data_IF_611412380732
#
_entry.id   IF_611412380732
#
_cell.length_a   1.000
_cell.length_b   1.000
_cell.length_c   1.000
_cell.angle_alpha   90.00
_cell.angle_beta   90.00
_cell.angle_gamma   90.00
#
_symmetry.space_group_name_H-M   'P 1'
#
loop_
_entity.id
_entity.type
_entity.pdbx_description
1 polymer ?
#
# COMPACT_ATOMS: atom_id res chain seq x y z
N UNK A 1 -8.70 13.45 19.57
CA UNK A 1 -8.25 14.06 18.32
C UNK A 1 -6.63 13.38 18.94
N UNK A 2 -5.99 12.58 18.55
CA UNK A 2 -4.72 12.54 18.70
C UNK A 2 -3.50 13.53 18.08
N UNK A 3 -3.04 14.71 19.02
CA UNK A 3 -1.99 15.61 18.07
C UNK A 3 -1.28 15.34 17.88
N UNK A 4 -0.62 15.47 16.48
CA UNK A 4 0.93 14.98 15.80
C UNK A 4 1.40 13.58 15.84
N UNK A 5 0.20 12.69 15.32
CA UNK A 5 0.88 11.55 15.09
C UNK A 5 1.92 11.49 13.71
N UNK A 6 2.98 11.39 13.43
CA UNK A 6 2.86 11.02 11.85
C UNK A 6 2.19 10.04 11.20
N UNK A 7 1.66 11.07 9.85
CA UNK A 7 1.00 10.05 9.07
C UNK A 7 1.91 9.87 7.82
N UNK A 8 2.06 8.80 7.26
CA UNK A 8 2.78 8.80 6.37
C UNK A 8 1.67 8.78 4.82
N UNK A 9 2.35 9.59 3.60
CA UNK A 9 1.84 9.57 2.44
C UNK A 9 1.87 8.22 1.97
N UNK A 10 1.10 7.61 0.44
CA UNK A 10 0.94 6.80 0.32
C UNK A 10 2.50 6.27 -0.32
N UNK A 11 3.05 7.31 -0.87
CA UNK A 11 4.52 6.64 -1.26
C UNK A 11 5.47 6.96 -0.13
N UNK A 12 5.66 7.57 0.69
CA UNK A 12 6.30 6.92 1.71
C UNK A 12 5.95 5.93 2.38
N UNK A 13 4.65 5.45 2.56
CA UNK A 13 4.64 4.11 2.95
C UNK A 13 4.79 3.03 2.32
N UNK A 14 4.94 3.37 0.58
CA UNK A 14 5.00 2.13 0.14
C UNK A 14 6.13 2.10 -0.06
N UNK A 15 7.27 3.03 0.12
CA UNK A 15 8.91 2.93 -0.19
C UNK A 15 9.52 2.12 1.18
N UNK A 16 8.84 2.42 2.32
CA UNK A 16 8.93 1.69 3.84
C UNK A 16 8.70 0.62 3.17
N UNK A 17 7.92 -0.34 2.72
CA UNK A 17 7.57 -2.25 2.22
C UNK A 17 8.62 -2.41 1.93
N UNK A 18 9.85 -1.75 0.72
CA UNK A 18 10.70 -2.29 -0.32
C UNK A 18 12.20 -1.82 0.47
N UNK A 19 13.23 -2.71 0.01
CA UNK A 19 14.41 -2.44 0.08
C UNK A 19 15.52 -0.82 -0.92
N UNK A 20 14.45 0.12 -0.83
CA UNK A 20 14.40 1.15 -1.55
C UNK A 20 14.13 1.45 -3.29
N UNK A 21 13.51 0.15 -3.66
CA UNK A 21 12.84 0.17 -4.93
C UNK A 21 11.31 0.28 -5.14
N UNK A 22 11.45 1.58 -6.20
CA UNK A 22 10.72 2.30 -6.04
C UNK A 22 9.21 1.56 -7.23
N UNK A 23 8.32 0.24 -6.87
CA UNK A 23 7.63 -0.75 -7.57
C UNK A 23 6.29 0.08 -7.84
N UNK A 24 6.03 1.61 -6.91
CA UNK A 24 4.93 2.32 -7.08
C UNK A 24 5.62 3.29 -8.00
N UNK A 25 6.44 3.47 -8.38
CA UNK A 25 6.93 4.31 -10.03
C UNK A 25 6.78 4.01 -11.27
N UNK A 26 5.30 3.89 -12.16
CA UNK A 26 5.60 3.39 -13.43
C UNK A 26 6.50 3.46 -14.09
N UNK A 27 7.69 4.77 -14.16
CA UNK A 27 8.50 5.07 -14.72
C UNK A 27 9.59 4.26 -14.15
N UNK A 28 10.05 4.12 -13.35
CA UNK A 28 10.62 2.88 -12.70
C UNK A 28 10.61 1.93 -12.91
N UNK A 29 9.37 1.25 -12.61
CA UNK A 29 9.00 -0.24 -13.08
C UNK A 29 9.41 -0.38 -14.77
N UNK A 30 9.56 0.75 -15.65
CA UNK A 30 9.87 0.69 -17.07
C UNK A 30 11.23 0.47 -17.36
N UNK A 31 11.97 1.27 -16.67
CA UNK A 31 13.60 1.46 -16.69
C UNK A 31 14.05 0.09 -16.25
N UNK A 32 13.41 -0.53 -15.33
CA UNK A 32 13.93 -1.38 -14.29
C UNK A 32 13.76 -3.24 -15.70
N UNK A 33 12.72 -2.62 -16.30
CA UNK A 33 12.26 -4.15 -17.60
C UNK A 33 13.42 -3.23 -18.76
N UNK A 34 13.69 -2.38 -19.06
CA UNK A 34 14.73 -2.16 -20.43
C UNK A 34 15.85 -2.51 -19.96
N UNK A 35 16.60 -2.52 -18.14
CA UNK A 35 17.42 -2.40 -17.77
C UNK A 35 17.96 -3.89 -18.30
N UNK A 36 17.02 -5.15 -17.94
CA UNK A 36 17.16 -6.27 -18.14
C UNK A 36 16.73 -6.74 -19.60
N UNK A 37 16.86 -5.36 -20.59
CA UNK A 37 16.79 -6.22 -22.21
C UNK A 37 15.23 -6.70 -22.40
N UNK A 38 14.44 -6.76 -21.90
CA UNK A 38 12.93 -7.22 -22.46
C UNK A 38 12.22 -5.80 -23.24
N UNK A 39 11.68 -6.71 -23.97
CA UNK A 39 11.33 -6.46 -25.56
C UNK A 39 9.68 -6.17 -25.26
N UNK A 40 9.04 -5.28 -26.19
CA UNK A 40 7.61 -5.18 -26.37
C UNK A 40 6.72 -4.48 -24.87
N UNK A 41 7.76 -3.72 -24.21
CA UNK A 41 7.27 -3.33 -22.40
C UNK A 41 6.46 -2.07 -22.74
N UNK A 42 5.06 -3.06 -21.73
CA UNK A 42 4.32 -2.14 -21.39
C UNK A 42 3.42 -1.57 -20.23
N UNK A 43 3.60 -0.31 -19.82
CA UNK A 43 3.14 0.02 -18.28
C UNK A 43 2.26 0.94 -18.43
N UNK A 44 1.04 0.32 -17.32
CA UNK A 44 -0.13 1.22 -17.64
C UNK A 44 -0.33 1.08 -16.10
N UNK A 45 -0.95 2.15 -15.38
CA UNK A 45 -2.17 2.56 -14.35
C UNK A 45 -3.11 1.79 -14.49
N UNK A 46 -3.66 0.92 -13.92
CA UNK A 46 -5.13 0.67 -13.51
C UNK A 46 -5.72 1.04 -12.01
N UNK A 47 -6.89 2.08 -12.46
CA UNK A 47 -7.48 2.00 -11.48
C UNK A 47 -8.79 1.10 -11.35
N UNK A 48 -9.02 0.82 -10.14
CA UNK A 48 -10.12 -0.29 -9.71
C UNK A 48 -10.92 0.35 -8.36
N UNK A 49 -12.19 0.69 -8.13
CA UNK A 49 -13.15 0.85 -7.14
C UNK A 49 -13.96 -0.73 -6.48
N UNK A 50 -13.94 -0.70 -5.64
CA UNK A 50 -14.50 -2.01 -4.84
C UNK A 50 -14.44 -1.48 -3.53
N UNK A 51 -15.94 -2.68 -3.19
CA UNK A 51 -16.65 -2.53 -2.11
C UNK A 51 -16.59 -4.12 -1.73
N UNK A 52 -15.50 -4.75 -1.06
CA UNK A 52 -15.92 -6.42 -0.88
C UNK A 52 -15.41 -6.71 0.69
N UNK A 53 -15.48 -6.03 1.49
CA UNK A 53 -15.58 -6.10 2.96
C UNK A 53 -15.81 -5.39 3.31
N UNK A 54 -16.60 -5.68 4.63
CA UNK A 54 -17.60 -4.88 6.16
C UNK A 54 -15.86 -4.49 6.66
N UNK A 55 -16.92 -3.77 8.07
CA UNK A 55 -15.16 -3.69 9.20
C UNK A 55 -14.46 -5.12 9.58
N UNK A 56 -15.63 -5.97 9.73
CA UNK A 56 -14.97 -7.43 10.67
C UNK A 56 -14.28 -7.96 9.32
N UNK A 57 -14.09 -7.93 8.04
CA UNK A 57 -13.65 -8.67 7.40
C UNK A 57 -12.24 -7.87 7.04
N UNK A 58 -12.34 -5.89 7.41
CA UNK A 58 -11.03 -5.50 6.31
C UNK A 58 -10.28 -5.63 7.55
N UNK A 59 -10.79 -5.47 9.04
CA UNK A 59 -9.68 -5.28 9.99
C UNK A 59 -8.35 -6.02 10.21
N UNK A 60 -8.66 -7.50 10.01
CA UNK A 60 -7.38 -8.62 10.04
C UNK A 60 -6.50 -7.98 8.80
N UNK A 61 -7.07 -7.99 7.55
CA UNK A 61 -5.98 -7.43 6.44
C UNK A 61 -5.99 -6.41 6.85
N UNK A 62 -5.69 -5.36 7.59
CA UNK A 62 -5.24 -3.93 7.72
C UNK A 62 -4.21 -4.20 9.52
N UNK A 63 -3.81 -5.99 9.35
CA UNK A 63 -3.19 -6.00 10.71
C UNK A 63 -2.00 -5.42 10.73
N UNK A 64 -0.88 -5.79 9.21
CA UNK A 64 0.74 -5.81 9.04
C UNK A 64 0.46 -4.36 9.04
N UNK A 65 -0.38 -3.71 8.12
CA UNK A 65 -0.32 -2.31 8.00
C UNK A 65 0.13 -1.32 9.39
N UNK A 66 -1.15 -1.84 10.22
CA UNK A 66 -0.91 -1.28 11.62
C UNK A 66 -0.06 -1.47 12.61
N UNK A 67 0.08 -2.38 12.12
CA UNK A 67 1.56 -2.55 12.91
C UNK A 67 2.96 -2.31 12.06
N UNK A 68 3.18 -1.91 11.18
CA UNK A 68 4.00 -1.49 10.94
C UNK A 68 4.15 0.16 10.44
N UNK A 69 3.29 1.02 10.70
CA UNK A 69 3.11 2.55 10.62
C UNK A 69 3.46 2.87 11.75
N UNK A 70 3.11 2.43 13.30
CA UNK A 70 4.62 2.98 14.43
C UNK A 70 5.40 2.35 14.55
N UNK A 71 5.47 1.13 14.34
CA UNK A 71 6.91 0.97 14.10
C UNK A 71 7.94 1.56 13.46
N UNK A 72 7.51 2.19 12.06
CA UNK A 72 8.10 2.77 11.31
C UNK A 72 8.41 4.59 11.46
N UNK A 73 7.47 4.68 11.76
CA UNK A 73 7.16 6.04 11.47
C UNK A 73 7.13 7.32 12.87
N UNK A 74 6.77 6.47 14.13
CA UNK A 74 6.09 6.96 15.17
C UNK A 74 8.04 6.53 16.31
N UNK A 75 7.85 7.52 16.97
CA UNK A 75 8.86 8.18 17.87
C UNK A 75 8.61 6.54 19.18
N UNK A 76 9.64 6.37 20.14
CA UNK A 76 9.29 5.54 21.21
C UNK A 76 8.33 5.95 21.81
N UNK A 77 8.21 7.56 22.18
CA UNK A 77 7.13 7.78 23.25
C UNK A 77 5.81 7.52 22.83
N UNK A 78 5.54 8.05 21.32
CA UNK A 78 4.25 8.06 20.81
C UNK A 78 4.03 6.21 20.76
N UNK A 79 5.11 5.93 20.20
CA UNK A 79 4.46 4.21 20.14
C UNK A 79 4.09 3.63 22.01
N UNK A 80 4.42 4.11 22.82
CA UNK A 80 4.14 3.92 24.04
C UNK A 80 2.66 3.94 24.62
N UNK A 81 2.27 5.24 24.30
CA UNK A 81 1.43 5.91 24.34
C UNK A 81 -0.13 5.76 23.49
N UNK A 82 0.35 5.44 22.20
CA UNK A 82 -0.86 5.78 21.70
C UNK A 82 -1.09 4.11 20.27
N UNK A 83 0.32 3.55 20.61
CA UNK A 83 0.35 1.94 19.65
C UNK A 83 -0.93 0.97 20.35
N UNK A 84 -0.85 0.61 22.11
CA UNK A 84 -2.11 0.41 22.34
C UNK A 84 -3.50 0.35 22.29
N UNK A 85 -3.68 1.62 21.88
CA UNK A 85 -4.70 2.09 21.14
C UNK A 85 -5.13 2.22 19.68
N UNK A 86 -4.30 1.69 18.87
CA UNK A 86 -4.30 2.49 17.58
C UNK A 86 -5.33 1.62 16.65
N UNK A 87 -5.16 0.19 17.07
CA UNK A 87 -6.28 -0.38 16.31
C UNK A 87 -7.51 -0.65 16.69
N UNK A 88 -8.14 -0.13 18.25
CA UNK A 88 -9.18 0.48 18.83
C UNK A 88 -9.81 1.21 17.88
N UNK A 89 -8.74 2.52 17.53
CA UNK A 89 -9.20 4.16 16.90
C UNK A 89 -9.44 3.60 15.71
N UNK A 90 -8.58 2.56 14.85
CA UNK A 90 -9.20 2.67 13.29
C UNK A 90 -9.87 1.56 13.44
N UNK A 91 -10.86 1.20 13.82
CA UNK A 91 -11.99 -0.15 14.21
C UNK A 91 -13.43 0.89 14.29
N UNK A 92 -13.00 2.22 15.37
CA UNK A 92 -14.20 2.62 15.44
C UNK A 92 -14.13 3.82 14.79
N UNK A 93 -12.97 4.04 13.81
CA UNK A 93 -13.13 4.86 12.63
C UNK A 93 -14.25 4.03 11.61
N UNK A 94 -13.66 2.94 11.40
CA UNK A 94 -14.51 2.13 10.02
C UNK A 94 -16.53 2.12 10.62
N UNK A 95 -16.01 1.35 12.58
CA UNK A 95 -17.80 1.60 12.34
C UNK A 95 -18.30 3.07 12.42
N UNK A 96 -18.05 4.17 12.96
CA UNK A 96 -18.45 5.69 12.86
C UNK A 96 -18.83 5.50 11.85
N UNK A 97 -18.05 5.68 10.14
CA UNK A 97 -17.85 5.88 9.13
C UNK A 97 -18.57 4.91 8.15
N UNK A 98 -18.68 3.76 8.34
CA UNK A 98 -18.98 3.02 7.28
C UNK A 98 -20.45 2.14 8.21
N UNK A 99 -20.32 2.10 9.64
CA UNK A 99 -21.16 0.60 10.24
C UNK A 99 -20.60 -0.27 9.79
N UNK A 100 -20.86 -1.30 11.11
CA UNK A 100 -20.63 -2.74 11.18
C UNK A 100 -20.67 -3.65 9.96
N UNK A 101 -22.03 -3.88 9.28
CA UNK A 101 -22.15 -4.20 8.05
C UNK A 101 -22.34 -3.94 6.88
N UNK A 102 -21.68 -2.68 6.68
CA UNK A 102 -21.42 -2.03 5.39
C UNK A 102 -20.43 -2.32 4.75
N UNK A 103 -20.43 -2.63 3.37
CA UNK A 103 -19.35 -3.00 2.51
C UNK A 103 -18.42 -1.43 2.55
N UNK A 104 -17.11 -1.43 3.08
CA UNK A 104 -16.11 -0.27 2.88
C UNK A 104 -15.76 0.06 1.07
N UNK A 105 -16.37 1.14 0.87
CA UNK A 105 -15.68 1.43 -0.85
C UNK A 105 -14.19 1.67 -0.87
N UNK A 106 -13.40 1.24 -2.08
CA UNK A 106 -12.12 1.26 -1.84
C UNK A 106 -11.39 1.84 -3.15
N UNK A 107 -11.04 2.32 -3.14
CA UNK A 107 -10.25 2.94 -4.66
C UNK A 107 -8.87 2.59 -4.48
N UNK A 108 -8.38 1.69 -5.52
CA UNK A 108 -6.63 0.91 -6.28
C UNK A 108 -6.57 1.47 -7.12
N UNK A 109 -5.12 2.12 -7.27
CA UNK A 109 -4.17 2.14 -8.08
C UNK A 109 -3.36 0.94 -8.33
N UNK A 110 -3.19 0.62 -9.65
CA UNK A 110 -1.91 -1.09 -9.54
C UNK A 110 -1.13 -0.13 -10.98
N UNK A 111 -0.50 -0.49 -10.60
CA UNK A 111 0.49 -0.47 -11.67
C UNK A 111 0.88 -1.68 -12.51
N UNK A 112 0.38 -2.18 -13.67
CA UNK A 112 0.23 -3.12 -14.22
C UNK A 112 1.41 -3.13 -15.75
N UNK A 113 2.25 -4.54 -14.92
CA UNK A 113 3.48 -4.06 -16.62
C UNK A 113 3.42 -5.24 -17.04
N UNK A 114 3.75 -5.75 -18.52
CA UNK A 114 3.66 -6.76 -19.40
C UNK A 114 5.18 -6.01 -20.28
N UNK A 115 6.09 -7.19 -20.43
CA UNK A 115 7.00 -7.60 -21.20
C UNK A 115 7.37 -8.49 -21.65
N UNK A 116 8.08 -8.88 -23.13
CA UNK A 116 8.52 -10.12 -23.71
C UNK A 116 9.96 -10.45 -23.68
N UNK A 117 10.32 -11.52 -23.16
CA UNK A 117 12.41 -11.76 -23.93
C UNK A 117 12.83 -11.45 -24.89
N UNK A 118 13.69 -11.52 -25.64
CA UNK A 118 14.56 -11.18 -26.77
C UNK A 118 14.46 -12.88 -27.40
N UNK A 119 13.73 -13.24 -28.23
CA UNK A 119 13.96 -14.44 -29.17
C UNK A 119 15.57 -14.29 -29.54
N UNK A 120 16.83 -14.98 -28.89
CA UNK A 120 17.90 -14.63 -29.15
C UNK A 120 17.95 -15.41 -30.91
N UNK A 121 18.77 -14.66 -31.74
CA UNK A 121 19.39 -14.91 -32.74
C UNK A 121 20.86 -15.42 -32.26
N UNK A 122 20.73 -16.75 -31.82
CA UNK A 122 21.99 -17.45 -31.74
C UNK A 122 22.88 -16.70 -32.37
N UNK A 123 23.86 -16.16 -32.13
CA UNK A 123 25.45 -16.19 -32.66
C UNK A 123 26.29 -17.12 -32.10
#
# INVERSE_FOLDING_TARGET
MAPDLPQPTSDEFLMSLGSGDEWHDPTWVEDQLQKRRLEDIQVQLVQMTMATSNQSEIMPALGPIMSHIPARFWNEEQREKYGPGFASAVSGYFTSRYGVDRLIPMSWVAIVATAKKPVGTTH
#
